data_IF_099310375022
#
_entry.id   IF_099310375022
#
_cell.length_a   1.000
_cell.length_b   1.000
_cell.length_c   1.000
_cell.angle_alpha   90.00
_cell.angle_beta   90.00
_cell.angle_gamma   90.00
#
_symmetry.space_group_name_H-M   'P 1'
#
loop_
_entity.id
_entity.type
_entity.pdbx_description
1 polymer ?
#
# COMPACT_ATOMS: atom_id res chain seq x y z
N UNK A 1 -48.57 23.60 -1.57
CA UNK A 1 -47.59 24.29 -0.94
C UNK A 1 -46.50 23.71 -1.30
N UNK A 2 -45.77 23.36 -2.07
CA UNK A 2 -44.93 22.22 -2.64
C UNK A 2 -44.24 22.99 -4.11
N UNK A 3 -43.17 24.15 -3.41
CA UNK A 3 -42.34 24.65 -4.40
C UNK A 3 -41.49 24.03 -5.07
N UNK A 4 -40.99 23.47 -6.30
CA UNK A 4 -40.07 22.86 -7.23
C UNK A 4 -39.08 23.14 -6.51
N UNK A 5 -38.40 24.63 -6.21
CA UNK A 5 -37.07 24.84 -6.29
C UNK A 5 -36.91 23.95 -4.42
N UNK A 6 -37.47 23.97 -3.43
CA UNK A 6 -37.38 23.45 -2.35
C UNK A 6 -37.39 21.77 -2.68
N UNK A 7 -37.60 21.08 -3.85
CA UNK A 7 -37.26 19.52 -3.94
C UNK A 7 -36.20 19.71 -4.81
N UNK A 8 -35.85 20.80 -5.85
CA UNK A 8 -34.22 20.54 -6.42
C UNK A 8 -32.99 20.66 -5.22
N UNK A 9 -33.30 21.67 -4.40
CA UNK A 9 -32.39 21.96 -3.08
C UNK A 9 -32.20 20.96 -2.13
N UNK A 10 -32.98 20.04 -2.15
CA UNK A 10 -32.76 18.48 -1.09
C UNK A 10 -32.14 17.49 -1.95
N UNK A 11 -32.39 17.06 -3.29
CA UNK A 11 -31.76 16.15 -4.05
C UNK A 11 -30.20 17.03 -4.30
N UNK A 12 -29.76 18.35 -4.37
CA UNK A 12 -28.09 18.27 -4.43
C UNK A 12 -27.61 18.11 -2.89
N UNK A 13 -28.63 18.26 -1.23
CA UNK A 13 -28.19 17.50 -0.50
C UNK A 13 -27.48 16.62 -0.19
N UNK A 14 -28.34 15.31 -0.93
CA UNK A 14 -27.83 13.85 -0.94
C UNK A 14 -26.85 13.36 -1.49
N UNK A 15 -26.26 13.87 -2.97
CA UNK A 15 -25.08 13.57 -3.21
C UNK A 15 -23.69 13.79 -2.86
N UNK A 16 -23.70 14.38 -1.95
CA UNK A 16 -22.17 14.73 -0.97
C UNK A 16 -22.26 13.14 -0.28
N UNK A 17 -21.99 11.96 -0.19
CA UNK A 17 -20.98 11.00 -0.05
C UNK A 17 -20.35 11.48 -0.15
N UNK A 18 -19.41 12.20 0.78
CA UNK A 18 -18.00 12.53 0.25
C UNK A 18 -17.04 10.32 0.59
N UNK A 19 -16.21 10.29 -0.74
CA UNK A 19 -15.53 9.04 -0.49
C UNK A 19 -14.84 9.63 1.00
N UNK A 20 -14.57 8.16 2.05
CA UNK A 20 -13.85 9.03 2.76
C UNK A 20 -12.24 8.74 2.35
N UNK A 21 -11.70 9.79 3.13
CA UNK A 21 -10.38 9.98 2.85
C UNK A 21 -9.65 8.72 2.78
N UNK A 22 -10.16 7.60 3.21
CA UNK A 22 -9.24 6.02 3.39
C UNK A 22 -10.25 4.85 3.12
N UNK A 23 -11.33 5.31 2.11
CA UNK A 23 -11.58 4.26 1.21
C UNK A 23 -11.41 3.58 -0.01
N UNK A 24 -10.28 3.09 0.12
CA UNK A 24 -9.16 2.78 -1.11
C UNK A 24 -9.84 2.23 -2.08
N UNK A 25 -10.05 2.23 -3.09
CA UNK A 25 -10.47 1.74 -3.98
C UNK A 25 -10.36 0.37 -4.39
N UNK A 26 -11.07 -1.03 -4.52
CA UNK A 26 -10.28 -2.40 -4.65
C UNK A 26 -9.54 -2.66 -5.32
N UNK A 27 -9.04 -1.92 -6.56
CA UNK A 27 -7.75 -2.20 -7.65
C UNK A 27 -6.74 -1.94 -6.50
N UNK A 28 -6.59 -0.51 -5.62
CA UNK A 28 -5.42 -0.13 -5.05
C UNK A 28 -4.82 -1.02 -3.65
N UNK A 29 -6.49 -1.22 -3.44
CA UNK A 29 -6.07 -2.36 -2.10
C UNK A 29 -5.55 -4.09 -2.24
N UNK A 30 -5.80 -4.24 -3.64
CA UNK A 30 -5.09 -5.73 -4.01
C UNK A 30 -3.91 -5.77 -4.66
N UNK A 31 -3.64 -4.18 -5.10
CA UNK A 31 -2.28 -4.33 -5.51
C UNK A 31 -1.36 -3.87 -4.02
N UNK A 32 -1.71 -3.34 -3.75
CA UNK A 32 -0.54 -2.89 -2.56
C UNK A 32 -0.30 -4.31 -1.77
N UNK A 33 -1.92 -5.20 -1.63
CA UNK A 33 -1.66 -6.48 -0.69
C UNK A 33 -0.41 -7.12 -1.52
N UNK A 34 -1.13 -7.56 -2.44
CA UNK A 34 0.00 -8.69 -3.91
C UNK A 34 1.43 -8.26 -3.61
N UNK A 35 1.67 -6.46 -3.59
CA UNK A 35 3.22 -5.70 -3.84
C UNK A 35 3.99 -6.43 -1.80
N UNK A 36 2.83 -6.48 -1.15
CA UNK A 36 2.85 -6.47 0.41
C UNK A 36 3.84 -8.25 0.05
N UNK A 37 2.88 -9.22 -0.45
CA UNK A 37 3.04 -10.62 -0.37
C UNK A 37 4.33 -10.94 -1.18
N UNK A 38 4.79 -10.19 -2.08
CA UNK A 38 5.83 -10.20 -2.69
C UNK A 38 7.43 -9.64 -2.35
N UNK A 39 6.93 -9.15 -0.96
CA UNK A 39 8.02 -8.46 -0.45
C UNK A 39 8.34 -9.00 0.58
N UNK A 40 7.09 -10.51 0.90
CA UNK A 40 7.37 -11.04 1.98
C UNK A 40 7.23 -12.95 1.80
N UNK A 41 7.94 -13.07 0.65
CA UNK A 41 7.76 -14.31 0.75
C UNK A 41 7.02 -15.36 -0.30
N UNK A 42 5.96 -14.29 -0.91
CA UNK A 42 4.74 -14.41 -2.04
C UNK A 42 3.76 -14.67 -1.83
N UNK A 43 2.99 -15.67 -2.43
CA UNK A 43 1.69 -15.42 -2.51
C UNK A 43 1.10 -16.98 -1.51
N UNK A 44 1.05 -17.07 -0.28
CA UNK A 44 0.76 -17.76 0.80
C UNK A 44 -0.64 -17.39 1.79
N UNK A 45 -1.01 -17.95 2.55
CA UNK A 45 -1.92 -17.53 3.35
C UNK A 45 -1.68 -16.75 4.75
N UNK A 46 -0.73 -17.40 4.79
CA UNK A 46 -0.25 -16.46 6.36
C UNK A 46 0.39 -14.73 5.87
N UNK A 47 0.41 -14.81 4.70
CA UNK A 47 1.48 -13.47 4.26
C UNK A 47 0.08 -12.77 3.82
N UNK A 48 -1.16 -13.21 3.35
CA UNK A 48 -2.46 -12.86 2.83
C UNK A 48 -3.34 -11.81 3.87
N UNK A 49 -3.23 -12.20 4.94
CA UNK A 49 -3.69 -12.32 6.38
C UNK A 49 -2.91 -10.72 6.94
N UNK A 50 -1.73 -11.11 7.20
CA UNK A 50 -0.50 -9.56 7.40
C UNK A 50 -0.47 -8.70 6.50
N UNK A 51 -0.52 -8.75 5.00
CA UNK A 51 -0.62 -7.76 4.29
C UNK A 51 -2.28 -7.05 3.69
N UNK A 52 -3.12 -8.23 4.33
CA UNK A 52 -4.50 -7.35 4.34
C UNK A 52 -4.74 -6.48 5.62
N UNK A 53 -3.91 -6.84 6.88
CA UNK A 53 -3.85 -5.80 7.76
C UNK A 53 -2.88 -4.85 7.70
N UNK A 54 -1.64 -4.94 6.85
CA UNK A 54 -1.31 -3.55 6.37
C UNK A 54 -2.20 -3.06 5.40
N UNK A 55 -2.63 -3.02 5.11
CA UNK A 55 -2.86 -1.86 4.12
C UNK A 55 -4.09 -1.47 4.58
N UNK A 56 -5.17 -2.34 5.66
CA UNK A 56 -5.90 -1.21 6.65
C UNK A 56 -5.43 -0.36 7.55
N UNK A 57 -4.42 -0.60 8.23
CA UNK A 57 -3.30 0.17 8.79
C UNK A 57 -2.51 1.55 8.13
N UNK A 58 -2.55 1.30 7.15
CA UNK A 58 -1.55 2.11 5.76
C UNK A 58 -3.29 3.35 5.40
N UNK A 59 -4.31 2.98 5.11
CA UNK A 59 -5.63 3.43 5.10
C UNK A 59 -5.63 4.38 6.51
N UNK A 60 -5.76 3.74 7.32
CA UNK A 60 -6.24 4.58 8.45
C UNK A 60 -5.49 6.15 8.83
N UNK A 61 -4.23 6.10 8.35
CA UNK A 61 -3.12 7.16 8.45
C UNK A 61 -2.82 7.82 7.12
N UNK A 62 -3.17 7.19 6.13
CA UNK A 62 -2.81 8.02 4.58
C UNK A 62 -4.58 8.20 4.00
N UNK A 63 -4.59 9.24 3.20
CA UNK A 63 -5.54 9.44 1.98
C UNK A 63 -5.10 8.70 1.26
N UNK A 64 -6.30 8.38 0.16
CA UNK A 64 -6.48 7.70 -1.31
C UNK A 64 -5.18 8.41 -2.22
N UNK A 65 -5.37 9.94 -1.81
CA UNK A 65 -4.26 10.45 -2.86
C UNK A 65 -2.79 10.77 -2.67
N UNK A 66 -3.08 10.43 -1.29
CA UNK A 66 -1.03 10.67 -0.54
C UNK A 66 -0.61 9.56 -0.93
N UNK A 67 -1.85 8.28 -0.86
CA UNK A 67 -0.84 6.83 -0.88
C UNK A 67 -1.08 6.52 -2.36
N UNK A 68 -1.70 7.12 -3.25
CA UNK A 68 -1.53 6.66 -4.97
C UNK A 68 -0.14 7.50 -5.39
N UNK A 69 -0.31 8.84 -4.53
CA UNK A 69 1.41 9.85 -5.19
C UNK A 69 2.52 9.03 -4.50
N UNK A 70 2.34 8.57 -3.46
CA UNK A 70 3.47 7.90 -2.97
C UNK A 70 3.79 6.58 -3.51
N UNK A 71 2.83 5.65 -3.76
CA UNK A 71 2.85 4.56 -4.40
C UNK A 71 3.35 4.67 -6.09
N UNK A 72 3.23 5.73 -6.75
CA UNK A 72 3.77 6.66 -7.78
C UNK A 72 5.45 6.53 -7.53
N UNK A 73 5.78 7.53 -6.86
CA UNK A 73 6.72 7.98 -7.03
C UNK A 73 7.91 6.31 -6.59
N UNK A 74 7.30 5.50 -5.44
CA UNK A 74 8.07 4.57 -5.36
C UNK A 74 8.42 3.60 -6.23
N UNK A 75 7.61 3.55 -7.44
CA UNK A 75 7.70 2.39 -8.48
C UNK A 75 8.42 3.08 -9.60
N UNK A 76 8.33 4.54 -9.74
CA UNK A 76 9.00 5.56 -10.67
C UNK A 76 10.55 5.93 -10.36
N UNK A 77 10.68 5.79 -9.40
CA UNK A 77 12.29 6.22 -9.23
C UNK A 77 13.08 4.66 -9.54
N UNK A 78 12.86 3.35 -9.57
CA UNK A 78 12.87 2.42 -10.05
C UNK A 78 13.91 2.03 -11.03
N UNK A 79 12.56 3.01 -11.92
CA UNK A 79 12.58 3.37 -13.45
C UNK A 79 14.73 3.42 -13.83
N UNK A 80 14.88 2.46 -14.68
CA UNK A 80 16.57 2.83 -14.98
C UNK A 80 16.70 4.51 -15.17
N UNK A 81 17.63 4.61 -15.82
CA UNK A 81 18.20 5.90 -16.52
C UNK A 81 17.93 7.03 -16.29
N UNK A 82 17.89 8.43 -16.88
CA UNK A 82 17.35 9.88 -16.52
C UNK A 82 15.50 9.90 -16.39
N UNK A 83 15.28 8.94 -17.34
CA UNK A 83 14.01 9.10 -16.71
C UNK A 83 13.36 8.97 -14.66
N UNK A 84 13.93 8.00 -14.47
CA UNK A 84 14.11 7.66 -13.18
C UNK A 84 15.09 8.68 -11.94
N UNK A 85 15.60 8.84 -12.61
CA UNK A 85 16.43 10.10 -11.85
C UNK A 85 15.53 11.46 -11.23
N UNK A 86 14.75 12.06 -12.41
CA UNK A 86 13.71 13.18 -12.00
C UNK A 86 12.18 12.47 -10.67
N UNK A 87 12.43 11.08 -10.50
CA UNK A 87 11.68 10.83 -9.19
C UNK A 87 12.66 10.22 -8.49
N UNK A 88 13.74 10.45 -8.53
CA UNK A 88 14.67 9.96 -7.29
C UNK A 88 14.85 11.36 -6.53
N UNK A 89 14.99 12.36 -6.89
CA UNK A 89 15.30 13.85 -7.22
C UNK A 89 14.28 14.75 -6.30
N UNK A 90 12.89 14.15 -6.78
CA UNK A 90 11.93 14.76 -6.29
C UNK A 90 11.70 15.06 -4.58
N UNK A 91 12.10 16.57 -4.19
CA UNK A 91 11.37 16.57 -2.74
C UNK A 91 10.35 16.12 -2.44
N UNK A 92 9.16 16.42 -3.02
CA UNK A 92 7.60 16.09 -2.72
C UNK A 92 7.59 14.32 -2.48
N UNK A 93 8.35 13.83 -3.82
CA UNK A 93 8.31 12.40 -3.84
C UNK A 93 8.95 11.77 -2.71
N UNK A 94 10.39 12.11 -2.25
CA UNK A 94 10.64 11.74 -1.34
C UNK A 94 9.68 12.14 0.27
N UNK A 95 9.34 13.07 -0.03
CA UNK A 95 8.44 13.34 1.46
C UNK A 95 7.21 11.66 1.30
N UNK A 96 6.38 11.87 0.07
CA UNK A 96 5.55 11.41 0.21
C UNK A 96 5.81 9.52 0.53
N UNK A 97 6.51 8.86 -0.28
CA UNK A 97 7.13 7.61 0.04
C UNK A 97 7.66 7.73 1.98
N UNK A 98 8.18 8.68 2.15
CA UNK A 98 8.72 8.62 3.91
C UNK A 98 7.42 8.50 4.38
N UNK A 99 6.36 9.37 4.06
CA UNK A 99 5.01 9.08 4.57
C UNK A 99 4.39 7.43 4.52
N UNK A 100 4.48 6.88 3.94
CA UNK A 100 4.22 5.48 3.36
C UNK A 100 4.85 4.34 4.07
N UNK A 101 6.55 4.64 4.14
CA UNK A 101 6.96 3.84 4.52
C UNK A 101 6.80 3.97 6.14
N UNK A 102 6.28 5.46 6.70
CA UNK A 102 6.31 5.75 8.27
C UNK A 102 4.96 4.32 8.81
N UNK A 103 4.08 4.89 7.46
CA UNK A 103 2.59 4.23 8.12
C UNK A 103 2.93 2.73 7.99
N UNK A 104 3.51 2.01 6.64
CA UNK A 104 4.17 0.72 6.77
C UNK A 104 5.08 0.31 8.20
N UNK A 105 5.95 0.63 9.27
CA UNK A 105 6.61 0.19 10.16
C UNK A 105 5.49 0.29 10.77
N UNK A 106 4.88 1.52 11.35
CA UNK A 106 3.82 0.92 12.10
C UNK A 106 2.67 -0.37 11.74
N UNK A 107 2.32 -0.26 10.51
CA UNK A 107 2.02 -1.50 10.05
C UNK A 107 2.46 -3.06 10.70
N UNK A 108 4.09 -2.98 10.31
CA UNK A 108 4.84 -4.13 10.90
C UNK A 108 4.99 -4.47 12.03
N UNK A 109 4.82 -3.51 12.86
CA UNK A 109 4.72 -3.72 14.57
C UNK A 109 3.18 -4.25 14.49
N UNK A 110 2.05 -4.31 14.08
CA UNK A 110 0.18 -4.47 14.46
C UNK A 110 0.45 -5.76 13.88
N UNK A 111 1.19 -5.86 12.17
CA UNK A 111 0.21 -7.05 11.67
C UNK A 111 1.02 -8.14 11.86
N UNK A 112 2.58 -7.55 11.81
CA UNK A 112 3.51 -8.89 11.50
C UNK A 112 4.38 -9.59 13.10
N UNK A 113 3.33 -9.62 13.73
CA UNK A 113 3.80 -10.44 15.50
C UNK A 113 3.82 -11.79 15.01
N UNK A 114 5.19 -11.82 15.42
CA UNK A 114 5.38 -13.34 15.35
C UNK A 114 5.46 -13.90 14.13
N UNK A 115 6.42 -13.08 13.13
CA UNK A 115 6.99 -13.44 12.38
C UNK A 115 8.56 -13.02 12.66
N UNK A 116 9.34 -14.05 12.91
CA UNK A 116 10.80 -14.09 13.00
C UNK A 116 10.82 -13.33 11.87
N UNK A 117 11.74 -12.29 12.23
CA UNK A 117 12.05 -10.88 11.20
C UNK A 117 13.03 -11.79 9.25
N UNK A 118 11.87 -12.41 8.61
CA UNK A 118 12.42 -12.48 7.30
C UNK A 118 12.99 -11.15 6.88
N UNK A 119 13.62 -10.46 7.27
CA UNK A 119 14.23 -9.85 6.22
C UNK A 119 13.82 -8.91 5.67
N UNK A 120 13.97 -7.43 5.29
CA UNK A 120 14.32 -7.10 4.96
C UNK A 120 14.98 -7.84 3.53
N UNK A 121 14.50 -8.06 2.26
CA UNK A 121 15.28 -8.73 1.26
C UNK A 121 16.76 -8.05 0.73
N UNK A 122 17.67 -7.50 0.82
CA UNK A 122 19.00 -7.17 0.65
C UNK A 122 18.41 -7.10 -1.09
N UNK A 123 18.00 -6.41 -1.69
CA UNK A 123 18.46 -6.47 -3.47
C UNK A 123 20.11 -6.63 -3.15
N UNK A 124 20.96 -7.86 -3.39
CA UNK A 124 22.24 -7.77 -4.08
C UNK A 124 22.44 -9.37 -3.27
N UNK A 125 22.83 -9.98 -4.52
CA UNK A 125 23.11 -11.47 -4.83
C UNK A 125 22.22 -12.57 -4.52
N UNK A 126 22.31 -13.08 -5.78
CA UNK A 126 22.23 -14.86 -6.12
C UNK A 126 21.31 -15.53 -5.01
N UNK A 127 20.09 -15.71 -5.65
CA UNK A 127 19.61 -17.19 -4.60
C UNK A 127 20.57 -18.41 -5.08
N UNK A 128 20.81 -19.05 -3.75
CA UNK A 128 21.30 -20.23 -3.79
C UNK A 128 19.77 -21.44 -3.76
N UNK A 129 19.95 -22.42 -5.09
CA UNK A 129 19.45 -23.32 -4.95
C UNK A 129 19.59 -24.20 -4.22
N UNK A 130 19.00 -24.34 -3.00
CA UNK A 130 18.62 -25.31 -2.09
C UNK A 130 17.64 -25.41 -1.00
N UNK A 131 16.60 -25.98 -1.28
CA UNK A 131 16.11 -26.82 -0.01
C UNK A 131 14.52 -26.83 -0.69
N UNK A 132 14.40 -27.63 -1.13
CA UNK A 132 13.48 -28.99 -1.69
C UNK A 132 13.74 -30.42 -1.35
N UNK A 133 14.06 -30.48 0.23
CA UNK A 133 14.09 -32.35 0.50
C UNK A 133 13.71 -31.80 2.30
N UNK A 134 12.92 -32.42 2.77
CA UNK A 134 12.59 -33.55 2.98
C UNK A 134 11.58 -33.98 3.95
N UNK A 135 11.28 -35.19 4.51
CA UNK A 135 10.32 -35.36 5.39
C UNK A 135 11.21 -35.80 6.82
N UNK A 136 10.56 -36.06 7.93
CA UNK A 136 10.67 -36.09 9.03
C UNK A 136 9.69 -36.38 10.18
N UNK A 137 8.19 -36.78 10.40
CA UNK A 137 7.94 -37.71 11.88
C UNK A 137 6.96 -38.68 11.30
#
# INVERSE_FOLDING_TARGET
>A
MSDPKTLLAFFLALASTGANAHDYPTMDRVDQVLTCMKRNGGQNIDNLWRCSCEIDVIAQQLSVEDFNTARTYEIYKDMPGEKGSLFRESQDGSAAVGKLETARKDAAKRCFVGATRQTVVPTDKGMPAKAVTGEAK
#
